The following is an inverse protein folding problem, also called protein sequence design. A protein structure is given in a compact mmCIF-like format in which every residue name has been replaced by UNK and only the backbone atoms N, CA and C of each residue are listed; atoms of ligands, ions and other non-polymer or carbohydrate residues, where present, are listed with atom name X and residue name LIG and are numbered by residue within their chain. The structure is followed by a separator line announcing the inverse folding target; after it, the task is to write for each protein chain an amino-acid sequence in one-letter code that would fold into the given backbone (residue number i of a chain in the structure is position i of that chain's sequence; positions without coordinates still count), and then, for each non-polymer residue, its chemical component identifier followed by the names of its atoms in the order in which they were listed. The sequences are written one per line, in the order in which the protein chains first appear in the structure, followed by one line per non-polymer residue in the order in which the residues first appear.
data_IF_601667588958
#
_entry.id   IF_601667588958
#
_cell.length_a   1.000
_cell.length_b   1.000
_cell.length_c   1.000
_cell.angle_alpha   90.00
_cell.angle_beta   90.00
_cell.angle_gamma   90.00
#
_symmetry.space_group_name_H-M   'P 1'
#
loop_
_entity.id
_entity.type
_entity.pdbx_description
1 polymer ?
#
# COMPACT_ATOMS: atom_id res chain seq x y z
N UNK A 1 -3.88 6.17 -29.97
CA UNK A 1 -2.94 5.26 -28.67
C UNK A 1 -3.77 5.65 -27.81
N UNK A 2 -4.22 3.81 -27.07
CA UNK A 2 -4.92 3.56 -26.30
C UNK A 2 -4.29 3.98 -23.97
N UNK A 3 -5.24 4.37 -23.39
CA UNK A 3 -4.84 4.32 -22.32
C UNK A 3 -5.20 3.05 -21.52
N UNK A 4 -4.75 2.50 -21.47
CA UNK A 4 -5.21 0.92 -20.22
C UNK A 4 -4.49 0.86 -18.47
N UNK A 5 -5.56 0.99 -18.28
CA UNK A 5 -5.61 0.69 -16.55
C UNK A 5 -5.29 -1.31 -16.34
N UNK A 6 -4.01 -1.22 -15.08
CA UNK A 6 -4.46 -2.78 -15.00
C UNK A 6 -4.73 -2.53 -13.36
N UNK A 7 -5.34 -3.90 -13.19
CA UNK A 7 -5.35 -4.61 -11.64
C UNK A 7 -4.02 -5.25 -11.60
N UNK A 8 -3.62 -5.04 -10.28
CA UNK A 8 -2.38 -5.91 -10.09
C UNK A 8 -2.67 -6.49 -8.75
N UNK A 9 -1.61 -7.26 -8.61
CA UNK A 9 -0.91 -8.17 -7.24
C UNK A 9 -0.29 -8.16 -7.12
N UNK A 10 0.74 -8.44 -5.92
CA UNK A 10 1.98 -8.63 -6.09
C UNK A 10 2.38 -9.15 -4.81
N UNK A 11 3.32 -10.39 -4.08
CA UNK A 11 4.47 -10.14 -3.08
C UNK A 11 5.55 -9.25 -3.43
N UNK A 12 5.60 -8.53 -2.37
CA UNK A 12 6.86 -7.67 -2.47
C UNK A 12 8.14 -8.10 -2.28
N UNK A 13 8.12 -9.61 -1.67
CA UNK A 13 9.21 -9.76 -0.77
C UNK A 13 10.93 -9.69 -1.70
N UNK A 14 10.41 -9.80 -3.12
CA UNK A 14 11.66 -10.13 -3.43
C UNK A 14 12.04 -8.82 -4.11
N UNK A 15 10.74 -7.78 -4.06
CA UNK A 15 11.39 -6.32 -4.79
C UNK A 15 11.90 -5.12 -3.75
N UNK A 16 12.21 -4.28 -4.29
CA UNK A 16 13.07 -2.99 -3.89
C UNK A 16 11.80 -1.93 -4.33
N UNK A 17 10.67 -2.69 -3.94
CA UNK A 17 9.75 -1.45 -3.86
C UNK A 17 8.59 -1.47 -5.38
N UNK A 18 7.53 -0.83 -5.52
CA UNK A 18 7.40 -0.30 -6.55
C UNK A 18 8.25 0.60 -8.11
N UNK A 19 8.75 1.41 -7.08
CA UNK A 19 9.25 2.61 -8.36
C UNK A 19 10.82 1.88 -8.65
N UNK A 20 10.83 1.87 -9.98
CA UNK A 20 12.31 1.41 -10.94
C UNK A 20 13.41 2.45 -10.25
N UNK A 21 14.24 1.24 -10.04
CA UNK A 21 15.89 1.71 -9.48
C UNK A 21 16.96 1.19 -10.22
N UNK A 22 17.71 1.65 -10.81
CA UNK A 22 19.04 1.25 -11.31
C UNK A 22 19.80 0.29 -10.22
N UNK A 23 19.86 -1.01 -10.82
CA UNK A 23 20.43 -2.38 -10.51
C UNK A 23 19.64 -3.19 -9.31
N UNK A 24 18.34 -3.09 -9.29
CA UNK A 24 17.19 -3.50 -8.15
C UNK A 24 16.47 -4.07 -9.14
N UNK A 25 15.98 -4.87 -8.56
CA UNK A 25 14.45 -5.97 -8.71
C UNK A 25 13.58 -4.74 -8.16
N UNK A 26 12.40 -4.01 -8.98
CA UNK A 26 11.27 -3.15 -9.25
C UNK A 26 10.06 -4.23 -9.43
N UNK A 27 9.02 -3.98 -8.69
CA UNK A 27 7.41 -3.98 -9.51
C UNK A 27 7.10 -3.52 -10.61
N UNK A 28 7.48 -2.00 -10.99
CA UNK A 28 7.55 -1.26 -12.14
C UNK A 28 8.38 -1.79 -13.19
N UNK A 29 9.46 -2.30 -13.05
CA UNK A 29 10.63 -2.48 -13.87
C UNK A 29 9.85 -3.64 -14.44
N UNK A 30 9.47 -5.01 -13.44
CA UNK A 30 8.86 -6.14 -14.34
C UNK A 30 7.71 -6.32 -14.78
N UNK A 31 6.99 -5.23 -14.31
CA UNK A 31 6.04 -4.85 -15.70
C UNK A 31 6.35 -4.62 -16.31
N UNK A 32 6.90 -3.39 -16.73
CA UNK A 32 7.27 -2.57 -18.34
C UNK A 32 8.15 -3.69 -19.20
N UNK A 33 8.92 -4.33 -18.64
CA UNK A 33 9.11 -5.48 -19.47
C UNK A 33 8.73 -6.22 -19.80
N UNK A 34 7.89 -7.09 -19.14
CA UNK A 34 6.71 -8.09 -19.28
C UNK A 34 5.90 -7.18 -20.25
N UNK A 35 5.46 -5.93 -20.80
CA UNK A 35 4.44 -5.34 -21.73
C UNK A 35 5.72 -5.19 -22.67
N UNK A 36 6.76 -4.86 -22.52
CA UNK A 36 7.61 -4.47 -23.90
C UNK A 36 7.89 -5.94 -24.18
N UNK A 37 7.95 -7.10 -23.72
CA UNK A 37 7.90 -8.59 -24.87
C UNK A 37 6.96 -8.86 -25.17
N UNK A 38 5.98 -8.00 -25.24
CA UNK A 38 4.59 -8.44 -25.77
C UNK A 38 4.24 -7.45 -26.99
N UNK A 39 4.60 -5.74 -26.55
CA UNK A 39 4.40 -4.85 -27.65
C UNK A 39 5.69 -5.05 -28.51
N UNK A 40 7.20 -5.13 -28.19
CA UNK A 40 8.00 -5.08 -29.00
C UNK A 40 8.35 -3.50 -28.68
N UNK A 41 7.83 -2.84 -27.43
CA UNK A 41 8.57 -1.41 -27.36
C UNK A 41 7.85 -1.04 -26.25
N UNK A 42 9.17 -0.39 -25.52
CA UNK A 42 9.53 0.20 -24.12
C UNK A 42 7.93 0.77 -23.81
N UNK A 43 7.41 0.90 -22.80
CA UNK A 43 6.09 1.76 -22.34
C UNK A 43 6.85 2.09 -21.08
N UNK A 44 6.10 3.12 -19.93
CA UNK A 44 6.19 3.99 -19.05
C UNK A 44 5.23 3.12 -17.95
N UNK A 45 4.76 2.44 -17.00
CA UNK A 45 4.08 2.38 -16.29
C UNK A 45 3.52 3.36 -15.00
N UNK A 46 2.39 4.07 -14.90
CA UNK A 46 2.64 4.65 -13.83
C UNK A 46 1.64 4.42 -12.93
N UNK A 47 1.78 3.99 -11.13
CA UNK A 47 1.29 3.47 -10.39
C UNK A 47 0.87 4.18 -9.78
N UNK A 48 -0.36 3.76 -9.00
CA UNK A 48 -1.43 4.59 -7.68
C UNK A 48 -0.54 5.34 -6.92
N UNK A 49 0.28 4.44 -6.36
CA UNK A 49 1.49 5.11 -5.33
C UNK A 49 2.89 4.15 -5.26
N UNK A 50 3.89 4.87 -4.63
CA UNK A 50 5.15 3.69 -4.33
C UNK A 50 5.13 3.26 -2.97
N UNK A 51 5.16 1.96 -2.89
CA UNK A 51 5.36 0.77 -2.10
C UNK A 51 6.58 0.89 -1.82
N UNK A 52 7.19 0.54 -0.63
CA UNK A 52 8.41 0.44 0.14
C UNK A 52 8.98 -0.78 -0.02
N UNK A 53 10.56 -1.33 -0.39
CA UNK A 53 11.06 -2.40 -0.20
C UNK A 53 10.14 -3.60 0.68
N UNK A 54 10.06 -4.66 0.32
CA UNK A 54 9.36 -5.63 0.69
C UNK A 54 7.55 -5.30 1.47
N UNK A 55 7.07 -4.41 1.22
CA UNK A 55 5.38 -4.21 0.75
C UNK A 55 4.95 -4.81 -0.31
N UNK A 56 3.68 -5.29 0.10
CA UNK A 56 2.76 -6.07 -0.86
C UNK A 56 1.35 -4.93 -1.38
N UNK A 57 1.21 -5.58 -2.31
CA UNK A 57 -0.49 -4.99 -2.88
C UNK A 57 -1.41 -6.41 -2.97
N UNK A 58 -2.43 -6.14 -3.00
CA UNK A 58 -3.79 -7.16 -3.10
C UNK A 58 -4.69 -6.52 -3.94
N UNK A 59 -4.65 -5.08 -4.55
CA UNK A 59 -5.38 -4.34 -5.80
C UNK A 59 -4.61 -2.90 -5.87
N UNK A 60 -3.75 -3.60 -6.39
CA UNK A 60 -2.75 -1.60 -6.79
C UNK A 60 -2.95 -1.32 -8.69
N UNK A 61 -3.51 -0.64 -8.41
CA UNK A 61 -3.92 0.44 -9.99
C UNK A 61 -2.21 0.84 -10.67
N UNK A 62 -2.12 0.65 -12.21
CA UNK A 62 -1.11 1.28 -12.57
C UNK A 62 -2.18 1.10 -13.97
N UNK A 63 -1.21 2.59 -14.97
CA UNK A 63 -1.70 2.70 -16.10
C UNK A 63 -0.49 2.74 -17.33
N UNK A 64 -0.59 1.93 -18.45
CA UNK A 64 0.17 2.68 -19.30
C UNK A 64 -0.50 3.04 -21.24
N UNK A 65 0.12 3.88 -21.65
CA UNK A 65 -0.04 4.08 -23.31
C UNK A 65 0.48 2.97 -23.78
N UNK A 66 -0.35 2.53 -25.31
CA UNK A 66 -0.07 2.25 -26.18
C UNK A 66 -0.68 1.97 -26.93
N UNK A 67 -0.25 1.61 -28.42
CA UNK A 67 -1.52 1.48 -29.76
C UNK A 67 -1.13 0.15 -29.69
N UNK A 68 -1.50 -0.64 -28.75
CA UNK A 68 -1.75 -1.84 -28.00
C UNK A 68 -2.98 -2.43 -29.07
N UNK A 69 -3.12 -3.33 -29.83
CA UNK A 69 -4.02 -3.91 -30.54
C UNK A 69 -5.03 -5.00 -29.82
N UNK A 70 -4.23 -5.74 -28.53
CA UNK A 70 -5.05 -6.74 -27.92
C UNK A 70 -6.03 -6.52 -27.58
N UNK A 71 -6.76 -7.26 -27.82
CA UNK A 71 -8.38 -7.27 -27.07
C UNK A 71 -8.40 -6.69 -25.72
N UNK A 72 -9.13 -6.04 -24.90
CA UNK A 72 -8.77 -5.24 -23.49
C UNK A 72 -9.20 -6.33 -22.17
N UNK A 73 -10.03 -7.94 -22.67
CA UNK A 73 -10.14 -8.85 -22.03
C UNK A 73 -8.69 -10.08 -22.19
N UNK A 74 -7.92 -9.94 -23.17
CA UNK A 74 -6.77 -10.68 -23.36
C UNK A 74 -5.85 -9.88 -22.93
N UNK A 75 -5.77 -8.78 -22.18
CA UNK A 75 -4.59 -8.11 -21.82
C UNK A 75 -4.15 -9.03 -20.26
N UNK A 76 -4.78 -9.50 -19.57
CA UNK A 76 -4.52 -9.82 -18.33
C UNK A 76 -3.86 -11.09 -18.23
N UNK A 77 -4.26 -11.75 -19.57
CA UNK A 77 -3.66 -13.23 -20.07
C UNK A 77 -2.03 -13.47 -20.50
N UNK A 78 -1.94 -12.22 -21.44
CA UNK A 78 -1.06 -11.63 -22.34
C UNK A 78 0.18 -11.99 -21.18
N UNK A 79 -0.24 -10.48 -20.47
CA UNK A 79 0.85 -10.43 -19.10
C UNK A 79 1.01 -10.99 -18.00
N UNK A 80 0.39 -12.22 -18.05
CA UNK A 80 0.76 -13.50 -17.01
C UNK A 80 1.31 -14.07 -17.43
N UNK A 81 1.38 -14.54 -18.62
CA UNK A 81 2.23 -15.41 -19.66
C UNK A 81 4.04 -14.70 -19.41
N UNK A 82 4.22 -13.42 -19.22
CA UNK A 82 5.52 -12.97 -18.76
C UNK A 82 5.54 -12.52 -17.72
N UNK A 83 4.97 -12.58 -16.79
CA UNK A 83 5.46 -12.04 -15.78
C UNK A 83 5.74 -13.27 -14.59
N UNK A 84 6.35 -13.03 -13.46
CA UNK A 84 7.05 -13.96 -12.27
C UNK A 84 5.62 -14.75 -11.96
N UNK A 85 5.51 -15.41 -11.08
CA UNK A 85 4.96 -16.19 -10.49
C UNK A 85 4.22 -15.33 -9.07
N UNK A 86 4.60 -13.92 -8.39
CA UNK A 86 4.80 -13.30 -7.31
C UNK A 86 4.77 -11.63 -7.95
N UNK A 87 3.43 -11.39 -9.28
CA UNK A 87 2.84 -10.14 -9.80
C UNK A 87 1.78 -11.22 -10.56
N UNK A 88 1.11 -10.60 -10.48
CA UNK A 88 -0.61 -10.73 -11.71
C UNK A 88 -0.96 -9.89 -11.75
N UNK A 89 -1.40 -9.47 -12.67
CA UNK A 89 -2.55 -8.37 -13.65
C UNK A 89 -4.21 -9.67 -13.59
N UNK A 90 -4.70 -9.09 -12.64
CA UNK A 90 -6.00 -10.22 -12.64
C UNK A 90 -7.25 -9.34 -13.47
N UNK A 91 -6.91 -7.77 -13.68
CA UNK A 91 -7.98 -7.04 -14.82
C UNK A 91 -7.47 -5.84 -15.50
N UNK A 92 -8.30 -5.78 -16.75
CA UNK A 92 -7.74 -4.38 -16.97
C UNK A 92 -9.05 -3.86 -17.71
N UNK A 93 -8.87 -2.50 -17.98
CA UNK A 93 -9.67 -1.99 -18.73
C UNK A 93 -9.11 -0.76 -19.42
N UNK A 94 -10.11 0.24 -20.36
CA UNK A 94 -9.49 1.05 -20.76
C UNK A 94 -9.80 2.21 -20.54
N UNK A 95 -9.14 3.10 -19.95
CA UNK A 95 -9.59 4.35 -19.44
C UNK A 95 -9.51 6.28 -20.28
N UNK A 96 -9.89 7.05 -20.19
CA UNK A 96 -9.78 8.48 -20.42
C UNK A 96 -8.18 8.48 -20.93
N UNK A 97 -8.12 9.27 -21.81
CA UNK A 97 -6.57 9.87 -21.96
C UNK A 97 -5.78 10.45 -21.43
N UNK A 98 -6.67 11.50 -20.06
CA UNK A 98 -6.08 12.24 -18.88
C UNK A 98 -6.18 11.29 -17.65
N UNK A 99 -6.74 10.13 -17.45
CA UNK A 99 -6.41 9.18 -16.47
C UNK A 99 -4.77 9.21 -16.02
N UNK A 100 -4.41 9.66 -14.98
CA UNK A 100 -3.40 8.92 -14.12
C UNK A 100 -3.86 8.23 -12.88
N UNK A 101 -3.01 7.07 -12.90
CA UNK A 101 -3.61 6.21 -11.80
C UNK A 101 -2.94 6.85 -10.38
N UNK A 102 -1.98 7.53 -10.46
CA UNK A 102 -1.55 8.26 -8.76
C UNK A 102 -2.39 9.52 -8.98
N UNK A 103 -2.97 10.62 -9.85
CA UNK A 103 -3.27 11.72 -9.79
C UNK A 103 -4.67 11.60 -10.00
N UNK A 104 -5.47 10.43 -10.47
CA UNK A 104 -7.00 10.70 -10.51
C UNK A 104 -7.45 9.80 -9.25
N UNK A 105 -6.35 8.77 -8.52
CA UNK A 105 -7.10 8.31 -7.58
C UNK A 105 -7.65 9.33 -6.48
N UNK A 106 -8.59 8.83 -5.82
CA UNK A 106 -9.67 9.32 -4.57
C UNK A 106 -9.48 9.84 -3.18
N UNK A 107 -9.10 7.89 -3.31
CA UNK A 107 -8.57 7.08 -1.09
C UNK A 107 -7.99 5.86 -2.01
N UNK A 108 -7.52 5.52 -1.10
CA UNK A 108 -6.29 4.21 -0.36
C UNK A 108 -6.64 3.56 0.69
N UNK A 109 -6.62 2.43 0.53
CA UNK A 109 -6.57 1.79 2.07
C UNK A 109 -5.27 0.74 1.51
N UNK A 110 -4.64 1.04 3.49
CA UNK A 110 -3.71 -0.40 3.34
C UNK A 110 -3.92 -1.06 4.52
N UNK A 111 -3.53 -2.18 4.18
CA UNK A 111 -4.08 -3.37 5.45
C UNK A 111 -2.54 -3.45 6.16
N UNK A 112 -2.26 -3.75 7.49
CA UNK A 112 -1.10 -4.58 8.35
C UNK A 112 -1.23 -5.19 8.84
N UNK A 113 -0.81 -6.40 8.69
CA UNK A 113 -0.95 -7.53 9.29
C UNK A 113 0.21 -7.87 10.41
N UNK A 114 -0.33 -8.65 11.62
CA UNK A 114 0.33 -8.75 12.44
C UNK A 114 0.33 -10.39 13.49
N UNK A 115 1.19 -11.31 12.90
CA UNK A 115 1.30 -12.74 14.18
C UNK A 115 1.39 -12.52 15.26
N UNK A 116 0.27 -11.82 15.79
CA UNK A 116 1.11 -11.88 17.34
C UNK A 116 0.34 -13.16 18.23
N UNK A 117 1.81 -13.83 18.26
CA UNK A 117 1.93 -15.77 18.76
C UNK A 117 3.13 -15.80 19.12
N UNK A 118 3.40 -16.39 20.12
CA UNK A 118 4.85 -16.78 21.29
C UNK A 118 5.72 -17.60 20.15
N UNK A 119 4.80 -18.32 18.64
CA UNK A 119 5.40 -18.98 18.07
C UNK A 119 5.45 -18.27 16.23
N UNK A 120 6.59 -18.57 15.52
CA UNK A 120 6.46 -18.14 14.21
C UNK A 120 5.80 -19.12 13.42
N UNK A 121 5.11 -18.36 12.22
CA UNK A 121 4.12 -19.44 11.63
C UNK A 121 5.35 -19.33 10.25
N UNK A 122 5.66 -20.64 9.91
CA UNK A 122 6.78 -20.53 8.66
C UNK A 122 5.99 -19.89 7.53
N UNK A 123 4.62 -20.40 7.19
CA UNK A 123 3.90 -20.08 6.08
C UNK A 123 3.52 -19.01 6.21
N UNK A 124 3.27 -17.96 6.83
CA UNK A 124 3.30 -16.64 6.84
C UNK A 124 4.75 -15.63 7.17
N UNK A 125 5.45 -16.57 6.81
CA UNK A 125 6.59 -15.77 6.71
C UNK A 125 7.17 -14.75 5.51
N UNK A 126 7.58 -13.65 5.71
CA UNK A 126 7.48 -12.45 4.64
C UNK A 126 6.46 -11.49 4.49
N UNK A 127 4.98 -12.27 5.12
CA UNK A 127 3.90 -11.88 4.71
C UNK A 127 3.22 -11.48 5.81
N UNK A 128 3.78 -11.44 7.01
CA UNK A 128 3.19 -10.55 8.51
C UNK A 128 4.34 -10.15 9.13
N UNK A 129 3.87 -9.37 10.22
CA UNK A 129 4.83 -8.92 10.76
C UNK A 129 4.58 -9.73 12.38
N UNK A 130 5.71 -10.41 12.29
CA UNK A 130 5.76 -11.23 13.63
C UNK A 130 5.83 -10.65 14.89
N UNK A 131 5.50 -10.59 16.44
CA UNK A 131 5.37 -9.68 17.16
C UNK A 131 4.99 -10.94 18.58
N UNK A 132 6.02 -11.24 19.09
CA UNK A 132 6.05 -12.84 20.56
C UNK A 132 5.02 -11.57 21.37
N UNK A 133 5.24 -10.88 21.77
CA UNK A 133 4.62 -10.30 22.84
C UNK A 133 3.50 -9.76 22.90
N UNK A 134 2.47 -10.36 24.08
CA UNK A 134 1.07 -10.15 23.90
C UNK A 134 0.60 -8.75 23.64
N UNK A 135 -0.07 -7.75 22.40
CA UNK A 135 -0.60 -7.08 22.01
C UNK A 135 -2.12 -7.03 22.76
N UNK A 136 -2.41 -5.72 23.32
CA UNK A 136 -4.06 -5.32 23.84
C UNK A 136 -4.58 -4.83 22.94
N UNK A 137 -5.30 -5.57 22.70
CA UNK A 137 -6.27 -5.08 20.85
C UNK A 137 -7.24 -3.83 21.40
N UNK A 138 -7.42 -3.56 22.55
CA UNK A 138 -8.77 -2.55 22.63
C UNK A 138 -7.63 -1.27 22.78
N UNK A 139 -6.57 -1.39 23.31
CA UNK A 139 -6.05 0.07 23.41
C UNK A 139 -5.22 0.10 21.85
N UNK A 140 -5.60 -0.51 20.93
CA UNK A 140 -4.24 -0.52 19.41
C UNK A 140 -5.62 0.12 18.55
N UNK A 141 -6.93 -0.50 19.07
CA UNK A 141 -8.23 -0.17 18.64
C UNK A 141 -8.32 1.37 18.73
N UNK A 142 -8.45 2.04 20.50
CA UNK A 142 -8.39 3.23 20.83
C UNK A 142 -7.53 3.91 20.17
N UNK A 143 -6.27 3.63 19.62
CA UNK A 143 -5.06 4.31 19.25
C UNK A 143 -5.12 4.56 17.62
N UNK A 144 -6.10 3.81 16.52
CA UNK A 144 -6.46 3.49 15.48
C UNK A 144 -7.24 4.37 15.01
N UNK A 145 -8.41 4.74 15.90
CA UNK A 145 -9.30 5.76 15.78
C UNK A 145 -8.76 7.32 16.06
N UNK A 146 -8.08 7.59 17.11
CA UNK A 146 -7.43 9.15 17.21
C UNK A 146 -6.40 9.27 16.23
N UNK A 147 -6.41 8.33 14.99
CA UNK A 147 -5.58 9.19 13.72
C UNK A 147 -6.65 9.70 12.70
N UNK A 148 -7.92 9.10 13.36
CA UNK A 148 -9.08 9.67 12.15
C UNK A 148 -8.90 11.33 11.86
N UNK A 149 -9.51 11.94 10.85
CA UNK A 149 -9.72 13.18 10.56
C UNK A 149 -8.39 13.87 10.01
N UNK A 150 -8.30 14.90 9.62
CA UNK A 150 -7.45 15.77 8.77
C UNK A 150 -6.50 16.44 9.91
N UNK A 151 -5.39 15.86 9.78
CA UNK A 151 -3.92 15.97 10.41
C UNK A 151 -2.70 16.50 9.68
N UNK A 152 -1.25 17.52 10.58
CA UNK A 152 -0.38 16.90 9.87
C UNK A 152 0.42 15.91 10.38
N UNK A 153 0.38 15.08 9.69
CA UNK A 153 1.09 13.52 9.97
C UNK A 153 2.78 13.64 9.91
N UNK A 154 3.24 15.20 10.24
CA UNK A 154 4.82 14.85 9.81
C UNK A 154 6.16 14.20 10.89
N UNK A 155 5.05 13.93 12.09
CA UNK A 155 5.13 13.05 13.36
C UNK A 155 5.63 11.71 13.27
N UNK A 156 4.37 11.15 11.80
CA UNK A 156 4.52 9.73 11.95
C UNK A 156 5.08 9.65 10.06
N UNK A 157 5.89 10.15 9.73
CA UNK A 157 6.45 10.31 8.43
C UNK A 157 7.77 9.77 8.67
N UNK A 158 8.94 9.17 7.84
CA UNK A 158 10.47 9.20 7.70
C UNK A 158 10.92 10.32 7.01
N UNK A 159 11.56 10.85 7.13
CA UNK A 159 12.12 12.31 6.08
C UNK A 159 12.61 11.57 4.56
N UNK A 160 13.21 12.21 4.04
CA UNK A 160 13.51 11.31 2.11
C UNK A 160 13.22 11.63 1.27
N UNK A 161 12.07 11.74 1.31
CA UNK A 161 11.11 12.12 -0.10
C UNK A 161 10.39 13.33 0.13
N UNK A 162 10.39 14.48 -0.93
CA UNK A 162 9.98 15.43 -0.83
C UNK A 162 8.47 15.58 -0.95
N UNK A 163 7.64 16.27 0.12
CA UNK A 163 5.96 16.12 -0.18
C UNK A 163 5.52 17.96 -0.34
N UNK A 164 4.64 18.38 -1.18
CA UNK A 164 3.88 19.70 -1.38
C UNK A 164 3.30 19.69 0.08
N UNK A 165 3.01 19.10 0.95
CA UNK A 165 2.07 19.21 2.07
C UNK A 165 1.88 18.01 3.30
N UNK A 166 2.51 17.90 4.53
CA UNK A 166 2.23 16.65 5.23
C UNK A 166 0.55 16.55 5.58
N UNK A 167 0.23 17.56 5.82
CA UNK A 167 -1.31 17.15 5.65
C UNK A 167 -2.26 16.07 5.15
N UNK A 168 -3.06 15.45 5.88
CA UNK A 168 -3.74 14.43 5.37
C UNK A 168 -5.25 13.64 5.96
N UNK A 169 -6.11 13.51 5.21
CA UNK A 169 -7.18 13.03 5.50
C UNK A 169 -7.33 11.69 5.90
N UNK A 170 -7.50 11.00 7.10
CA UNK A 170 -7.61 9.77 7.27
C UNK A 170 -9.34 9.39 7.49
N UNK A 171 -9.75 8.70 6.72
CA UNK A 171 -11.22 8.64 6.77
C UNK A 171 -11.71 7.93 8.06
N UNK A 172 -10.77 6.95 7.84
CA UNK A 172 -10.81 5.75 8.69
C UNK A 172 -9.86 4.81 9.31
N UNK A 173 -9.60 4.39 10.70
CA UNK A 173 -8.82 3.49 10.72
C UNK A 173 -9.35 2.70 11.95
N UNK A 174 -9.15 1.41 12.10
CA UNK A 174 -9.31 0.44 12.88
C UNK A 174 -8.22 -0.74 13.04
N UNK A 175 -8.77 -1.76 14.14
CA UNK A 175 -7.37 -2.90 14.56
C UNK A 175 -8.24 -3.62 15.07
N UNK A 176 -8.69 -4.82 13.94
CA UNK A 176 -8.90 -6.30 14.74
C UNK A 176 -8.69 -7.46 14.99
N UNK A 177 -8.81 -8.04 15.98
CA UNK A 177 -8.23 -9.51 16.04
C UNK A 177 -9.08 -11.01 15.49
N UNK A 178 -8.27 -11.58 14.95
CA UNK A 178 -8.70 -12.85 14.59
C UNK A 178 -8.15 -14.17 14.76
N UNK A 179 -8.02 -14.77 16.13
CA UNK A 179 -6.98 -15.25 17.44
C UNK A 179 -5.69 -14.89 17.02
N UNK A 180 -4.43 -15.36 16.62
CA UNK A 180 -3.52 -14.69 16.65
C UNK A 180 -3.01 -13.63 15.57
N UNK A 181 -3.63 -13.20 14.50
CA UNK A 181 -3.69 -12.34 13.79
C UNK A 181 -4.32 -11.26 13.80
N UNK A 182 -3.57 -10.03 14.12
CA UNK A 182 -3.92 -8.44 14.29
C UNK A 182 -4.01 -8.39 12.81
N UNK A 183 -5.31 -7.60 12.10
CA UNK A 183 -5.13 -7.03 10.95
C UNK A 183 -5.53 -5.11 11.44
N UNK A 184 -4.55 -4.01 11.47
CA UNK A 184 -4.85 -2.98 11.25
C UNK A 184 -5.59 -2.68 9.84
N UNK A 185 -6.60 -1.70 9.55
CA UNK A 185 -6.68 -0.98 8.78
C UNK A 185 -7.11 0.28 8.66
N UNK A 186 -6.48 1.45 7.80
CA UNK A 186 -6.50 2.63 7.30
C UNK A 186 -6.79 2.74 5.76
N UNK A 187 -7.56 3.52 5.54
CA UNK A 187 -8.12 4.64 4.65
C UNK A 187 -7.66 6.01 4.61
N UNK A 188 -7.10 6.68 3.64
CA UNK A 188 -6.93 8.13 3.54
C UNK A 188 -6.69 8.65 2.34
N UNK A 189 -7.10 10.04 2.20
CA UNK A 189 -6.81 10.32 0.74
C UNK A 189 -5.39 10.54 0.45
N UNK A 190 -4.59 9.85 1.00
CA UNK A 190 -2.86 10.00 0.82
C UNK A 190 -2.16 9.20 1.96
N UNK A 191 -1.17 9.09 0.86
CA UNK A 191 -0.21 8.39 3.09
C UNK A 191 1.26 9.06 2.57
N UNK A 192 1.95 9.41 3.35
CA UNK A 192 3.11 9.94 3.64
C UNK A 192 4.55 8.56 3.85
N UNK A 193 5.22 8.89 3.39
CA UNK A 193 6.33 7.93 3.67
C UNK A 193 6.82 7.14 4.94
N UNK A 194 6.65 6.40 4.41
CA UNK A 194 6.49 5.14 6.03
C UNK A 194 4.97 5.28 6.77
N UNK A 195 4.15 6.71 6.77
CA UNK A 195 3.19 6.88 7.32
C UNK A 195 2.18 5.27 8.09
N UNK A 196 1.72 4.61 7.60
CA UNK A 196 0.78 3.09 7.86
C UNK A 196 2.21 2.75 8.98
N UNK A 197 3.22 2.45 9.05
CA UNK A 197 4.13 1.76 9.22
C UNK A 197 4.47 2.34 10.64
N UNK A 198 4.59 3.55 10.48
CA UNK A 198 4.89 4.58 12.03
C UNK A 198 3.38 4.42 12.56
N UNK A 199 2.33 4.46 12.19
CA UNK A 199 0.94 4.50 13.05
C UNK A 199 0.56 2.90 13.62
N UNK A 200 0.89 2.43 13.34
CA UNK A 200 1.03 0.73 13.64
C UNK A 200 1.86 0.59 14.48
N UNK A 201 3.27 0.82 14.79
CA UNK A 201 3.73 1.35 15.74
C UNK A 201 3.54 2.21 17.22
N UNK A 202 3.16 3.23 16.58
CA UNK A 202 1.90 3.94 17.63
C UNK A 202 1.38 3.23 18.49
N UNK A 203 0.40 2.42 17.63
CA UNK A 203 -0.63 1.96 18.41
C UNK A 203 0.06 0.53 19.02
N UNK A 204 1.23 -0.11 18.88
CA UNK A 204 1.74 -1.09 19.36
C UNK A 204 2.43 -0.32 20.79
N UNK A 205 2.47 1.28 20.85
CA UNK A 205 3.33 1.46 22.06
C UNK A 205 1.79 1.96 22.65
N UNK A 206 0.46 2.41 22.41
CA UNK A 206 -0.50 2.30 23.28
C UNK A 206 -0.70 0.90 23.47
N UNK A 207 -0.64 -0.20 22.71
CA UNK A 207 -0.92 -1.49 23.65
C UNK A 207 0.01 -1.73 24.60
N UNK A 208 0.90 -1.09 25.03
CA UNK A 208 1.91 -1.30 26.23
C UNK A 208 1.76 -0.10 27.29
N UNK A 209 1.00 0.57 27.11
CA UNK A 209 0.40 1.94 27.75
C UNK A 209 2.11 2.95 28.04
N UNK A 210 2.87 3.04 26.84
CA UNK A 210 4.23 4.07 26.56
C UNK A 210 3.29 5.48 26.41
N UNK A 211 2.03 5.38 25.55
CA UNK A 211 1.33 6.36 25.08
C UNK A 211 -0.16 6.28 25.27
N UNK A 212 -1.01 7.05 25.26
CA UNK A 212 -2.13 6.98 25.66
C UNK A 212 -3.10 7.41 24.27
N UNK A 213 -4.14 6.83 24.12
CA UNK A 213 -4.14 7.13 22.50
C UNK A 213 -5.43 8.22 22.24
N UNK A 214 -5.93 9.01 23.58
CA UNK A 214 -6.01 10.53 23.76
C UNK A 214 -4.87 11.41 23.49
N UNK A 215 -3.62 11.38 23.61
CA UNK A 215 -2.75 11.96 23.41
C UNK A 215 -2.05 11.70 22.13
N UNK A 216 -2.72 10.95 21.11
CA UNK A 216 -2.34 10.90 19.80
C UNK A 216 -2.66 12.36 19.14
N UNK A 217 -3.22 13.19 18.62
CA UNK A 217 -3.92 14.20 18.15
C UNK A 217 -2.75 15.26 18.57
N UNK A 218 -2.63 15.33 19.91
CA UNK A 218 -1.79 16.46 20.57
C UNK A 218 -0.35 15.80 19.82
N UNK A 219 0.07 14.82 19.94
CA UNK A 219 1.39 14.40 19.41
C UNK A 219 1.53 14.58 18.30
N UNK A 220 0.89 14.54 17.39
CA UNK A 220 0.56 14.40 15.79
C UNK A 220 0.91 16.34 15.36
N UNK A 221 0.34 17.32 16.04
CA UNK A 221 0.45 18.39 16.13
C UNK A 221 1.95 19.00 16.36
N UNK A 222 2.35 18.18 17.65
CA UNK A 222 4.21 18.50 17.83
C UNK A 222 4.96 18.29 16.33
N UNK A 223 4.79 17.68 15.03
CA UNK A 223 5.75 17.46 14.03
C UNK A 223 6.96 16.48 14.31
N UNK A 224 6.81 16.19 15.81
CA UNK A 224 8.54 15.09 16.51
C UNK A 224 8.20 13.73 15.70
N UNK A 225 9.04 13.30 15.34
CA UNK A 225 8.54 12.04 15.14
C UNK A 225 9.19 10.63 16.16
N UNK A 226 9.78 11.45 16.94
CA UNK A 226 10.77 11.09 18.03
C UNK A 226 9.60 10.46 19.12
N UNK A 227 8.74 11.19 19.12
CA UNK A 227 7.32 10.80 20.42
C UNK A 227 6.40 10.00 19.80
N UNK A 228 6.84 9.49 18.65
CA UNK A 228 5.89 8.03 18.12
C UNK A 228 6.52 6.68 18.34
N UNK A 229 5.55 6.16 17.84
CA UNK A 229 5.90 4.63 18.20
C UNK A 229 7.26 4.53 16.54
N UNK A 230 7.53 3.44 16.95
CA UNK A 230 8.81 2.68 15.52
C UNK A 230 8.06 2.57 14.20
N UNK A 231 9.06 2.55 13.04
CA UNK A 231 8.35 2.01 11.70
C UNK A 231 8.23 0.63 11.61
N UNK A 232 6.92 -0.37 11.78
CA UNK A 232 6.82 -1.31 11.53
C UNK A 232 7.52 -1.59 10.43
N UNK A 233 8.09 -3.16 10.32
CA UNK A 233 8.85 -3.81 9.53
C UNK A 233 7.49 -3.65 8.07
N UNK A 234 8.37 -4.05 7.00
CA UNK A 234 7.67 -3.81 5.49
C UNK A 234 6.57 -4.98 5.35
N UNK A 235 7.13 -6.23 5.30
CA UNK A 235 6.52 -7.76 5.19
C UNK A 235 4.79 -7.70 5.81
N UNK A 236 4.40 -6.96 6.78
CA UNK A 236 3.35 -6.60 7.17
C UNK A 236 2.26 -5.90 6.63
N UNK A 237 2.69 -4.73 5.75
CA UNK A 237 2.13 -3.60 4.99
C UNK A 237 1.86 -4.59 3.62
N UNK A 238 0.35 -3.87 3.52
CA UNK A 238 -0.26 -4.45 2.16
C UNK A 238 -0.99 -3.19 1.55
N UNK A 239 -0.99 -2.54 0.23
CA UNK A 239 -1.71 -1.37 -0.27
C UNK A 239 -3.04 -2.47 -0.68
N UNK A 240 -3.99 -2.60 0.16
CA UNK A 240 -5.39 -3.13 -0.39
C UNK A 240 -6.22 -2.99 -1.09
N UNK A 241 -6.43 -1.63 -1.31
CA UNK A 241 -7.58 -0.76 -2.21
C UNK A 241 -7.43 0.63 -2.10
N UNK A 242 -7.89 0.61 -3.75
CA UNK A 242 -7.99 2.24 -4.62
C UNK A 242 -9.15 2.50 -5.08
N UNK A 243 -9.62 3.80 -4.93
CA UNK A 243 -10.85 4.05 -5.79
C UNK A 243 -10.46 4.96 -6.47
N UNK A 244 -11.58 4.96 -7.84
CA UNK A 244 -11.41 5.96 -8.73
C UNK A 244 -12.65 6.13 -9.25
N UNK A 245 -13.44 7.23 -9.82
CA UNK A 245 -14.48 7.23 -10.57
C UNK A 245 -14.18 6.63 -12.15
N UNK A 246 -15.15 6.34 -12.74
CA UNK A 246 -15.80 5.82 -14.38
C UNK A 246 -14.70 4.30 -14.42
N UNK A 247 -14.73 4.14 -15.73
CA UNK A 247 -14.04 2.53 -16.30
C UNK A 247 -13.06 1.80 -14.56
N UNK A 248 -12.14 2.50 -14.41
CA UNK A 248 -10.72 2.12 -13.62
C UNK A 248 -11.43 1.93 -12.33
N UNK A 249 -12.82 2.84 -11.22
CA UNK A 249 -13.29 2.89 -10.50
C UNK A 249 -14.17 1.44 -10.85
N UNK A 250 -15.00 0.95 -11.84
CA UNK A 250 -15.41 -0.23 -11.81
C UNK A 250 -14.75 -1.27 -11.81
N UNK A 251 -13.30 -1.61 -12.43
CA UNK A 251 -12.75 -2.25 -12.60
C UNK A 251 -11.90 -2.79 -11.10
N UNK A 252 -11.54 -1.86 -10.24
CA UNK A 252 -11.31 -1.83 -9.00
C UNK A 252 -12.39 -2.06 -8.20
N UNK A 253 -13.44 -2.05 -8.18
CA UNK A 253 -14.81 -3.07 -6.79
C UNK A 253 -14.60 -4.10 -6.94
N UNK A 254 -14.71 -4.64 -6.03
CA UNK A 254 -14.92 -5.66 -5.36
C UNK A 254 -16.36 -6.29 -6.30
N UNK A 255 -16.39 -7.69 -7.21
CA UNK A 255 -17.21 -8.51 -7.71
C UNK A 255 -18.01 -9.15 -6.16
#
# INVERSE_FOLDING_TARGET
MRNIALKLRYDGSAYHGWQRQAGLPTVQQTVEDAIAKILGTNVHVTGCGRTDAGVHALRYCANFRSDCTIPIEKVPLALNARLPGDIAVTDACEVEENFNAIGSCIQKEYIYKILNSRIPDPFLDKRVCFYPSRLDIDQMRAAARAFEGTHDFAAVRSVGTETKTTVRTVYWCDAEREGDLITVRVCANGFLYNMVRAMVGTMVYASYGKLRAEDIPALLETRDRRLTGPTMPPQGLYMHRVWYDGPAGEMMADI
#
